data_IF_156854775833
#
_entry.id   IF_156854775833
#
_cell.length_a   1.000
_cell.length_b   1.000
_cell.length_c   1.000
_cell.angle_alpha   90.00
_cell.angle_beta   90.00
_cell.angle_gamma   90.00
#
_symmetry.space_group_name_H-M   'P 1'
#
loop_
_entity.id
_entity.type
_entity.pdbx_description
1 polymer ?
#
# COMPACT_ATOMS: atom_id res chain seq x y z
N UNK A 1 -1.51 -2.50 -6.41
CA UNK A 1 -3.15 -1.79 -5.68
C UNK A 1 -2.64 -0.25 -5.81
N UNK A 2 -1.79 0.51 -5.09
CA UNK A 2 -1.50 1.61 -5.33
C UNK A 2 -1.26 2.08 -6.75
N UNK A 3 -0.15 1.65 -7.49
CA UNK A 3 0.05 2.64 -8.83
C UNK A 3 -1.20 2.63 -9.75
N UNK A 4 -1.70 1.04 -9.29
CA UNK A 4 -3.16 0.46 -10.32
C UNK A 4 -4.33 1.72 -10.38
N UNK A 5 -4.35 1.92 -8.62
CA UNK A 5 -5.24 3.24 -8.74
C UNK A 5 -5.04 4.42 -9.29
N UNK A 6 -3.85 4.30 -9.12
CA UNK A 6 -3.09 6.06 -9.57
C UNK A 6 -3.53 6.34 -11.17
N UNK A 7 -2.69 4.98 -11.68
CA UNK A 7 -3.28 4.88 -13.21
C UNK A 7 -4.92 4.69 -14.21
N UNK A 8 -5.63 3.86 -12.75
CA UNK A 8 -7.40 4.15 -12.96
C UNK A 8 -7.73 5.47 -13.03
N UNK A 9 -7.73 5.95 -11.95
CA UNK A 9 -8.02 7.65 -11.39
C UNK A 9 -7.25 9.01 -11.92
N UNK A 10 -5.88 8.99 -12.50
CA UNK A 10 -5.01 10.17 -12.66
C UNK A 10 -5.98 11.21 -13.61
N UNK A 11 -6.45 10.92 -14.62
CA UNK A 11 -7.12 11.46 -15.63
C UNK A 11 -8.35 12.36 -15.23
N UNK A 12 -8.92 11.57 -13.76
CA UNK A 12 -10.42 12.57 -13.56
C UNK A 12 -9.54 13.25 -12.03
N UNK A 13 -8.57 13.01 -11.28
CA UNK A 13 -7.79 13.11 -10.17
C UNK A 13 -6.82 13.56 -10.32
N UNK A 14 -6.46 14.80 -10.72
CA UNK A 14 -5.13 15.23 -11.03
C UNK A 14 -3.69 15.38 -9.54
N UNK A 15 -4.89 15.30 -8.14
CA UNK A 15 -3.98 15.25 -7.08
C UNK A 15 -2.89 14.22 -6.77
N UNK A 16 -3.77 12.83 -7.47
CA UNK A 16 -2.86 11.75 -7.53
C UNK A 16 -1.43 11.88 -8.49
N UNK A 17 -1.33 12.81 -9.31
CA UNK A 17 0.23 13.25 -9.27
C UNK A 17 0.73 13.75 -9.50
N UNK A 18 0.59 14.23 -7.97
CA UNK A 18 1.55 15.43 -6.77
C UNK A 18 2.83 14.52 -6.21
N UNK A 19 2.54 13.39 -6.27
CA UNK A 19 3.31 12.45 -5.57
C UNK A 19 4.04 11.66 -6.08
N UNK A 20 4.61 10.62 -5.68
CA UNK A 20 5.56 9.36 -6.45
C UNK A 20 5.81 8.29 -5.10
N UNK A 21 5.68 8.08 -4.11
CA UNK A 21 5.84 7.71 -2.93
C UNK A 21 4.39 6.77 -2.48
N UNK A 22 4.56 5.74 -2.21
CA UNK A 22 3.00 4.66 -1.33
C UNK A 22 2.50 5.44 -0.42
N UNK A 23 3.08 6.13 0.48
CA UNK A 23 2.27 6.67 1.64
C UNK A 23 1.30 7.68 1.60
N UNK A 24 2.14 8.64 0.62
CA UNK A 24 1.05 10.24 0.43
C UNK A 24 0.27 9.71 -0.84
N UNK A 25 0.43 9.12 -2.04
CA UNK A 25 -0.65 8.40 -2.60
C UNK A 25 -1.58 7.41 -2.14
N UNK A 26 -1.51 6.78 -0.99
CA UNK A 26 -2.37 6.17 -0.43
C UNK A 26 -3.09 7.28 0.44
N UNK A 27 -2.99 8.52 1.20
CA UNK A 27 -3.57 9.41 2.03
C UNK A 27 -4.14 10.51 0.70
N UNK A 28 -3.68 10.35 -0.55
CA UNK A 28 -4.34 11.04 -1.24
C UNK A 28 -5.53 10.18 -2.06
N UNK A 29 -5.37 8.85 -2.33
CA UNK A 29 -6.53 8.23 -2.86
C UNK A 29 -7.67 8.30 -1.44
N UNK A 30 -7.34 8.27 0.06
CA UNK A 30 -8.49 8.48 1.24
C UNK A 30 -9.29 9.70 0.79
N UNK A 31 -8.40 10.97 0.73
CA UNK A 31 -8.87 12.40 0.96
C UNK A 31 -9.54 12.56 -0.70
N UNK A 32 -9.24 12.10 -1.38
CA UNK A 32 -9.98 12.22 -2.59
C UNK A 32 -11.14 11.10 -2.85
N UNK A 33 -11.67 10.32 -1.25
CA UNK A 33 -12.57 9.46 -1.36
C UNK A 33 -12.74 8.06 -2.38
N UNK A 34 -11.49 7.80 -3.14
CA UNK A 34 -10.95 6.85 -3.99
C UNK A 34 -10.74 5.29 -3.16
N UNK A 35 -10.46 5.26 -1.94
CA UNK A 35 -10.14 4.49 -1.38
C UNK A 35 -10.92 4.78 0.47
N UNK A 36 -11.28 3.29 1.22
CA UNK A 36 -11.77 3.96 1.99
C UNK A 36 -10.21 4.37 2.88
N UNK A 37 -10.75 5.30 4.15
CA UNK A 37 -9.45 5.46 4.99
C UNK A 37 -8.88 4.38 5.81
N UNK A 38 -9.50 3.95 6.45
CA UNK A 38 -8.86 2.44 7.18
C UNK A 38 -8.19 1.41 6.01
N UNK A 39 -8.36 1.45 4.82
CA UNK A 39 -7.82 0.76 3.94
C UNK A 39 -6.43 1.25 3.84
N UNK A 40 -6.80 2.52 3.55
CA UNK A 40 -5.24 3.38 3.25
C UNK A 40 -4.60 3.43 4.66
N UNK A 41 -4.84 3.50 5.66
CA UNK A 41 -4.06 3.22 6.77
C UNK A 41 -3.93 1.81 7.00
N UNK A 42 -4.27 1.09 7.14
CA UNK A 42 -4.21 -0.87 6.89
C UNK A 42 -2.73 -1.31 6.12
N UNK A 43 -2.66 -0.40 4.75
CA UNK A 43 -1.40 -0.42 3.78
C UNK A 43 -0.74 0.43 3.94
N UNK A 44 -0.66 1.94 4.37
CA UNK A 44 0.35 1.95 5.25
C UNK A 44 0.99 2.34 6.08
N UNK A 45 0.17 1.49 7.13
CA UNK A 45 0.87 0.37 8.38
C UNK A 45 2.15 -0.34 8.04
N UNK A 46 1.28 -1.31 6.67
CA UNK A 46 1.65 -2.32 6.30
C UNK A 46 3.08 -2.30 5.56
N UNK A 47 3.18 -0.87 4.84
CA UNK A 47 4.19 -1.02 4.42
C UNK A 47 5.33 -0.31 5.16
N UNK A 48 4.97 0.50 6.36
CA UNK A 48 5.85 0.76 7.17
C UNK A 48 6.76 -0.28 7.65
N UNK A 49 5.76 -0.72 8.31
CA UNK A 49 6.68 -2.34 9.32
C UNK A 49 7.29 -3.33 8.06
N UNK A 50 7.19 -3.35 6.28
CA UNK A 50 7.58 -4.50 5.87
C UNK A 50 8.55 -3.26 5.33
N UNK A 51 9.20 -2.46 5.15
CA UNK A 51 9.80 -1.48 5.23
C UNK A 51 10.99 -1.27 6.24
N UNK A 52 10.83 -0.82 7.52
CA UNK A 52 11.22 -1.13 9.04
C UNK A 52 11.76 -2.11 9.01
N UNK A 53 11.44 -3.44 8.59
CA UNK A 53 12.15 -5.08 8.96
C UNK A 53 13.24 -4.82 7.44
N UNK A 54 12.98 -4.46 6.29
CA UNK A 54 14.08 -4.43 5.47
C UNK A 54 15.28 -3.60 5.99
N UNK A 55 14.87 -2.35 6.22
CA UNK A 55 15.93 -1.45 6.80
C UNK A 55 17.10 -2.27 8.36
N UNK A 56 16.18 -3.04 8.93
CA UNK A 56 16.99 -3.88 9.79
C UNK A 56 17.79 -4.43 9.33
N UNK A 57 17.55 -5.63 8.19
CA UNK A 57 18.30 -6.57 7.60
C UNK A 57 19.47 -5.76 6.89
N UNK A 58 18.99 -4.31 5.99
CA UNK A 58 20.22 -3.85 5.40
C UNK A 58 21.07 -3.57 6.70
N UNK A 59 20.84 -3.12 7.52
CA UNK A 59 21.88 -2.42 8.74
C UNK A 59 22.80 -3.99 9.34
N UNK A 60 21.91 -5.09 9.40
CA UNK A 60 22.77 -6.42 9.78
C UNK A 60 23.85 -6.54 8.74
N UNK A 61 24.00 -5.78 7.44
CA UNK A 61 24.16 -6.74 6.20
C UNK A 61 23.78 -8.18 5.83
N UNK A 62 22.62 -8.42 6.04
CA UNK A 62 21.94 -9.77 6.01
C UNK A 62 20.88 -9.43 4.88
N UNK A 63 21.06 -10.20 3.77
CA UNK A 63 19.68 -10.17 3.10
C UNK A 63 18.52 -9.84 3.50
N UNK A 64 18.00 -9.06 2.12
CA UNK A 64 16.48 -8.40 2.81
C UNK A 64 15.26 -9.24 2.91
N UNK A 65 15.80 -10.27 3.09
CA UNK A 65 14.59 -11.22 3.64
C UNK A 65 14.22 -11.49 5.22
N UNK A 66 13.35 -11.84 5.14
CA UNK A 66 12.53 -11.81 6.79
C UNK A 66 12.10 -13.10 7.04
N UNK A 67 11.61 -14.06 7.62
CA UNK A 67 11.21 -14.85 7.97
C UNK A 67 9.72 -15.31 7.99
N UNK A 68 9.22 -15.82 7.04
CA UNK A 68 7.75 -16.28 7.31
C UNK A 68 6.93 -16.02 8.08
N UNK A 69 7.35 -15.92 9.15
CA UNK A 69 6.11 -15.73 10.26
C UNK A 69 6.30 -14.11 10.76
N UNK A 70 7.44 -13.66 10.04
CA UNK A 70 7.33 -11.64 10.14
C UNK A 70 6.57 -11.47 9.25
N UNK A 71 5.71 -10.63 10.02
CA UNK A 71 4.77 -9.72 9.22
C UNK A 71 3.57 -10.52 8.67
N UNK A 72 3.39 -11.81 9.39
CA UNK A 72 2.11 -12.59 9.04
C UNK A 72 0.78 -11.75 8.81
N UNK A 73 0.18 -11.22 9.92
CA UNK A 73 -0.46 -10.05 9.77
C UNK A 73 -0.84 -9.22 9.12
N UNK A 74 0.54 -8.74 8.38
CA UNK A 74 -0.05 -7.65 7.84
C UNK A 74 0.18 -8.21 6.12
N UNK A 75 1.28 -9.66 6.25
CA UNK A 75 0.63 -9.99 4.51
C UNK A 75 -0.54 -10.21 4.51
N UNK A 76 -1.06 -10.98 5.89
CA UNK A 76 -2.72 -11.10 5.68
C UNK A 76 -3.72 -10.01 4.81
N UNK A 77 -3.76 -8.77 5.51
CA UNK A 77 -4.63 -7.85 5.54
C UNK A 77 -3.68 -7.53 4.12
N UNK A 78 -2.69 -7.53 3.91
CA UNK A 78 -2.46 -6.86 2.31
C UNK A 78 -2.67 -7.56 1.37
N UNK A 79 -2.81 -9.52 1.49
CA UNK A 79 -3.35 -9.93 0.27
C UNK A 79 -4.95 -9.68 0.07
N UNK A 80 -5.34 -9.71 1.29
CA UNK A 80 -7.19 -9.60 1.64
C UNK A 80 -7.69 -8.46 0.86
N UNK A 81 -6.84 -7.04 0.97
CA UNK A 81 -6.83 -5.53 0.04
C UNK A 81 -6.53 -6.01 -1.12
N UNK A 82 -5.47 -6.70 -1.37
CA UNK A 82 -5.37 -7.20 -2.58
C UNK A 82 -6.69 -7.40 -4.00
N UNK A 83 -7.16 -8.48 -2.99
CA UNK A 83 -8.10 -9.56 -3.59
C UNK A 83 -9.63 -8.26 -4.09
N UNK A 84 -9.77 -7.63 -2.48
CA UNK A 84 -10.71 -6.66 -3.05
C UNK A 84 -10.58 -6.06 -4.20
N UNK A 85 -9.57 -5.07 -4.61
CA UNK A 85 -9.00 -4.45 -5.23
C UNK A 85 -8.93 -4.34 -6.55
N UNK A 86 -8.14 -5.69 -6.74
CA UNK A 86 -7.72 -6.16 -8.11
C UNK A 86 -8.44 -7.62 -8.69
N UNK A 87 -9.40 -7.96 -7.85
CA UNK A 87 -10.49 -9.24 -8.81
C UNK A 87 -11.98 -8.99 -8.25
N UNK A 88 -11.92 -8.43 -7.01
CA UNK A 88 -13.89 -7.96 -7.03
C UNK A 88 -13.86 -6.51 -8.15
N UNK A 89 -14.53 -6.43 -8.76
CA UNK A 89 -14.88 -5.14 -9.37
C UNK A 89 -15.71 -4.01 -8.75
N UNK A 90 -14.42 -3.07 -8.32
CA UNK A 90 -14.43 -1.57 -7.29
C UNK A 90 -15.47 -0.76 -8.22
N UNK A 91 -16.81 -0.92 -7.55
CA UNK A 91 -17.54 0.35 -8.01
C UNK A 91 -16.86 1.38 -8.27
N UNK A 92 -16.84 2.11 -9.52
CA UNK A 92 -16.38 3.42 -10.08
C UNK A 92 -16.90 4.57 -9.53
#
# INVERSE_FOLDING_TARGET
MVQYAVLRWAADKPALTGWTDNIRLLETLAEEGLMPGDEAEALTLAYQRLRGAYHRCVLQEQPGRIAQDELREERGEVERLWRKWMLEEVPG
#
